data_IF_334226559773
#
_entry.id   IF_334226559773
#
_cell.length_a   1.000
_cell.length_b   1.000
_cell.length_c   1.000
_cell.angle_alpha   90.00
_cell.angle_beta   90.00
_cell.angle_gamma   90.00
#
_symmetry.space_group_name_H-M   'P 1'
#
loop_
_entity.id
_entity.type
_entity.pdbx_description
1 polymer ?
#
# COMPACT_ATOMS: atom_id res chain seq x y z
N UNK A 1 61.70 -55.63 22.20
CA UNK A 1 61.08 -56.11 23.12
C UNK A 1 60.68 -55.37 24.49
N UNK A 2 59.69 -54.71 24.38
CA UNK A 2 59.18 -55.43 25.50
C UNK A 2 58.98 -55.32 27.04
N UNK A 3 58.94 -54.80 28.08
CA UNK A 3 57.35 -54.17 28.25
C UNK A 3 57.56 -53.13 29.40
N UNK A 4 56.26 -52.36 29.43
CA UNK A 4 55.47 -50.97 30.17
C UNK A 4 55.53 -51.57 31.73
N UNK A 5 55.48 -50.91 32.72
CA UNK A 5 54.47 -50.41 33.85
C UNK A 5 55.09 -49.77 35.02
N UNK A 6 54.23 -48.30 34.73
CA UNK A 6 54.16 -47.31 35.73
C UNK A 6 53.00 -47.83 36.74
N UNK A 7 53.00 -47.72 38.41
CA UNK A 7 51.80 -46.92 38.99
C UNK A 7 52.15 -45.23 39.70
N UNK A 8 51.52 -44.64 39.47
CA UNK A 8 51.70 -43.43 40.91
C UNK A 8 50.29 -43.52 42.02
N UNK A 9 50.52 -43.18 43.25
CA UNK A 9 49.55 -43.16 44.18
C UNK A 9 49.67 -41.70 44.75
N UNK A 10 48.41 -40.96 44.61
CA UNK A 10 48.12 -40.43 45.74
C UNK A 10 48.76 -38.97 46.30
N UNK A 11 47.89 -38.05 45.56
CA UNK A 11 47.36 -36.42 46.54
C UNK A 11 46.02 -36.07 46.13
N UNK A 12 45.32 -35.66 47.46
CA UNK A 12 44.47 -35.35 47.43
C UNK A 12 43.79 -34.03 46.81
N UNK A 13 43.25 -33.67 46.01
CA UNK A 13 42.73 -32.10 45.51
C UNK A 13 41.36 -32.17 46.12
N UNK A 14 40.89 -31.25 47.01
CA UNK A 14 39.72 -30.90 47.15
C UNK A 14 39.17 -30.09 46.18
N UNK A 15 37.79 -30.64 45.72
CA UNK A 15 36.70 -30.28 44.29
C UNK A 15 35.71 -29.62 45.51
N UNK A 16 36.22 -27.87 45.07
CA UNK A 16 34.79 -26.71 45.24
C UNK A 16 33.91 -27.38 44.55
N UNK A 17 33.03 -27.74 44.60
CA UNK A 17 31.55 -27.58 43.47
C UNK A 17 30.79 -26.08 43.41
N UNK A 18 31.68 -25.60 42.49
CA UNK A 18 31.05 -24.20 42.00
C UNK A 18 29.36 -24.69 41.14
N UNK A 19 28.42 -24.52 41.87
CA UNK A 19 27.24 -25.02 41.08
C UNK A 19 26.73 -23.34 40.24
N UNK A 20 27.09 -23.69 38.86
CA UNK A 20 26.45 -22.78 37.72
C UNK A 20 25.26 -22.73 37.80
N UNK A 21 24.61 -21.91 38.43
CA UNK A 21 23.13 -21.85 38.34
C UNK A 21 23.22 -20.80 36.81
N UNK A 22 22.81 -21.75 35.80
CA UNK A 22 22.27 -21.09 34.09
C UNK A 22 21.00 -20.69 34.65
N UNK A 23 21.28 -19.04 34.91
CA UNK A 23 19.84 -18.55 34.57
C UNK A 23 19.38 -18.34 33.56
N UNK A 24 18.32 -19.03 32.82
CA UNK A 24 17.16 -18.63 31.90
C UNK A 24 17.03 -17.51 32.44
N UNK A 25 17.56 -16.59 31.48
CA UNK A 25 17.06 -15.13 30.67
C UNK A 25 15.85 -16.14 30.30
N UNK A 26 14.49 -16.02 30.63
CA UNK A 26 13.23 -15.81 30.20
C UNK A 26 13.17 -14.44 29.81
N UNK A 27 13.12 -14.53 28.50
CA UNK A 27 12.43 -13.79 27.21
C UNK A 27 11.40 -13.11 27.89
N UNK A 28 11.61 -12.16 28.19
CA UNK A 28 10.30 -11.06 28.85
C UNK A 28 10.15 -10.19 28.03
N UNK A 29 8.71 -10.57 26.69
CA UNK A 29 8.44 -9.91 25.91
C UNK A 29 7.13 -9.41 26.78
N UNK A 30 7.30 -7.77 26.38
CA UNK A 30 6.40 -7.10 27.12
C UNK A 30 5.18 -7.35 27.20
N UNK A 31 4.21 -7.81 28.02
CA UNK A 31 3.02 -7.75 28.43
C UNK A 31 2.16 -7.02 27.65
N UNK A 32 2.17 -6.84 26.60
CA UNK A 32 0.99 -6.21 25.85
C UNK A 32 -0.43 -6.64 26.64
N UNK A 33 -0.78 -6.02 27.03
CA UNK A 33 -2.75 -6.08 27.14
C UNK A 33 -3.37 -6.05 26.12
N UNK A 34 -3.92 -7.65 25.61
CA UNK A 34 -4.41 -7.87 24.42
C UNK A 34 -5.65 -7.19 24.79
N UNK A 35 -5.79 -6.41 23.93
CA UNK A 35 -7.32 -5.89 23.79
C UNK A 35 -8.17 -6.95 23.56
N UNK A 36 -8.67 -7.59 23.73
CA UNK A 36 -9.88 -8.69 23.41
C UNK A 36 -10.36 -8.68 21.66
N UNK A 37 -10.04 -7.63 21.15
CA UNK A 37 -10.27 -7.99 19.24
C UNK A 37 -9.03 -8.42 19.09
N UNK A 38 -8.72 -9.42 18.42
CA UNK A 38 -7.97 -9.91 17.02
C UNK A 38 -7.82 -9.29 15.95
N UNK A 39 -7.88 -7.89 16.20
CA UNK A 39 -7.58 -7.02 14.96
C UNK A 39 -6.46 -6.38 14.34
N UNK A 40 -5.83 -5.85 15.45
CA UNK A 40 -4.07 -5.59 14.89
C UNK A 40 -3.68 -6.75 13.96
N UNK A 41 -3.50 -5.89 12.98
CA UNK A 41 -2.26 -6.44 12.02
C UNK A 41 -1.10 -7.18 12.59
N UNK A 42 -0.06 -8.48 12.42
CA UNK A 42 0.31 -9.48 12.87
C UNK A 42 1.88 -8.55 12.57
N UNK A 43 2.83 -8.69 13.47
CA UNK A 43 4.54 -8.07 13.52
C UNK A 43 5.36 -8.09 11.83
N UNK A 44 5.19 -9.05 11.07
CA UNK A 44 5.48 -9.32 9.93
C UNK A 44 4.87 -8.54 8.64
N UNK A 45 3.30 -8.60 8.96
CA UNK A 45 2.36 -7.30 8.20
C UNK A 45 2.78 -6.10 8.32
N UNK A 46 3.15 -5.64 9.44
CA UNK A 46 3.35 -4.03 9.96
C UNK A 46 4.86 -3.53 8.76
N UNK A 47 5.66 -4.89 9.39
CA UNK A 47 6.68 -4.84 8.72
C UNK A 47 7.07 -4.50 7.39
N UNK A 48 6.28 -5.13 6.71
CA UNK A 48 6.53 -5.54 5.17
C UNK A 48 5.21 -3.76 4.56
N UNK A 49 4.28 -4.00 5.48
CA UNK A 49 3.53 -2.57 4.89
C UNK A 49 4.81 -1.25 5.45
N UNK A 50 5.55 -1.12 6.18
CA UNK A 50 6.70 -0.19 6.17
C UNK A 50 7.57 -0.47 5.36
N UNK A 51 7.76 -1.18 5.17
CA UNK A 51 9.07 -1.18 3.89
C UNK A 51 7.97 -0.75 2.55
N UNK A 52 7.17 -1.32 2.54
CA UNK A 52 6.27 -1.10 0.93
C UNK A 52 5.80 0.21 0.68
N UNK A 53 5.97 0.98 2.09
CA UNK A 53 5.58 2.06 2.35
C UNK A 53 6.83 3.29 1.32
N UNK A 54 7.94 2.54 1.64
CA UNK A 54 9.46 3.15 1.28
C UNK A 54 9.36 2.87 -0.16
N UNK A 55 8.97 1.92 -0.68
CA UNK A 55 9.23 1.25 -2.01
C UNK A 55 8.75 2.12 -2.57
N UNK A 56 7.05 2.57 -2.07
CA UNK A 56 5.91 2.96 -3.34
C UNK A 56 6.66 4.60 -3.15
N UNK A 57 7.12 4.87 -2.32
CA UNK A 57 7.65 6.50 -2.16
C UNK A 57 9.02 6.76 -2.93
N UNK A 58 10.03 6.00 -3.27
CA UNK A 58 10.61 5.95 -4.41
C UNK A 58 10.19 6.37 -6.04
N UNK A 59 8.69 5.64 -5.94
CA UNK A 59 8.12 5.88 -7.55
C UNK A 59 7.66 7.51 -7.76
N UNK A 60 8.32 8.66 -6.37
CA UNK A 60 8.27 9.87 -6.99
C UNK A 60 9.70 10.17 -7.33
N UNK A 61 10.62 9.50 -7.72
CA UNK A 61 11.79 9.90 -8.50
C UNK A 61 11.38 9.68 -9.56
N UNK A 62 10.46 9.06 -10.12
CA UNK A 62 10.30 9.29 -11.27
C UNK A 62 9.23 10.41 -11.61
N UNK A 63 9.96 10.79 -13.04
CA UNK A 63 9.45 11.95 -14.10
C UNK A 63 9.80 13.61 -13.18
N UNK A 64 10.88 13.41 -12.49
CA UNK A 64 11.59 14.59 -12.48
C UNK A 64 12.59 14.77 -13.63
N UNK A 65 13.45 16.17 -13.83
CA UNK A 65 14.02 16.95 -14.81
C UNK A 65 14.95 16.38 -14.03
N UNK A 66 15.84 15.61 -13.81
CA UNK A 66 17.31 15.12 -13.70
C UNK A 66 18.11 13.86 -12.71
N UNK A 67 17.03 13.23 -12.04
CA UNK A 67 18.21 12.51 -11.40
C UNK A 67 17.08 10.93 -11.44
N UNK A 68 16.08 10.91 -11.90
CA UNK A 68 15.09 9.15 -11.88
C UNK A 68 15.87 8.64 -11.11
N UNK A 69 15.28 7.23 -11.91
CA UNK A 69 15.89 6.21 -10.90
C UNK A 69 16.90 5.40 -11.88
N UNK A 70 18.13 5.22 -11.51
CA UNK A 70 19.05 4.53 -12.64
C UNK A 70 19.73 3.34 -11.75
N UNK A 71 20.17 2.60 -13.06
CA UNK A 71 21.11 1.23 -12.81
C UNK A 71 21.90 1.16 -11.99
N UNK A 72 22.45 0.34 -10.93
CA UNK A 72 21.59 -0.72 -10.49
C UNK A 72 20.12 -0.59 -10.32
N UNK A 73 19.94 -0.48 -8.92
CA UNK A 73 18.70 0.72 -8.48
C UNK A 73 19.12 2.05 -7.65
N UNK A 74 19.62 3.06 -7.72
CA UNK A 74 20.09 4.25 -7.55
C UNK A 74 18.88 5.58 -7.73
N UNK A 75 18.79 5.94 -6.60
CA UNK A 75 17.90 7.72 -7.12
C UNK A 75 18.43 8.56 -5.86
N UNK A 76 17.78 9.56 -6.02
CA UNK A 76 17.80 10.82 -4.89
C UNK A 76 17.26 10.60 -3.24
N UNK A 77 16.35 9.64 -3.92
CA UNK A 77 15.95 9.13 -2.83
C UNK A 77 15.95 8.03 -1.66
N UNK A 78 14.88 7.29 -1.65
CA UNK A 78 15.75 5.99 -0.73
C UNK A 78 15.98 5.01 -0.87
N UNK A 79 16.19 4.92 -2.65
CA UNK A 79 17.11 3.60 -3.14
C UNK A 79 18.28 2.74 -2.72
N UNK A 80 19.26 3.27 -1.82
CA UNK A 80 20.42 3.02 -0.94
C UNK A 80 19.74 1.94 0.24
N UNK A 81 18.78 2.09 0.22
CA UNK A 81 18.11 0.96 1.28
C UNK A 81 17.58 -0.06 0.91
N UNK A 82 17.73 -0.56 -0.58
CA UNK A 82 16.94 -1.60 -0.91
C UNK A 82 18.31 -2.09 -2.24
N UNK A 83 19.66 -2.76 -1.62
CA UNK A 83 20.82 -3.20 -2.01
C UNK A 83 20.83 -4.13 -2.72
N UNK A 84 19.26 -5.33 -2.46
CA UNK A 84 19.01 -6.32 -3.44
C UNK A 84 18.39 -5.66 -4.71
N UNK A 85 18.06 -4.57 -4.96
CA UNK A 85 17.24 -4.43 -5.87
C UNK A 85 18.30 -4.39 -7.24
N UNK A 86 16.99 -4.49 -8.49
CA UNK A 86 17.91 -3.89 -9.85
C UNK A 86 16.80 -3.61 -10.34
N UNK A 87 16.57 -2.39 -10.85
CA UNK A 87 16.22 -1.41 -11.99
C UNK A 87 16.01 -2.18 -13.32
N UNK A 88 14.49 -2.80 -13.81
CA UNK A 88 13.87 -3.12 -15.06
C UNK A 88 14.15 -2.06 -15.75
N UNK A 89 12.94 -0.99 -15.52
CA UNK A 89 12.43 0.21 -16.58
C UNK A 89 12.10 1.05 -15.36
N UNK A 90 11.38 2.01 -15.63
CA UNK A 90 10.94 3.26 -15.56
C UNK A 90 9.56 3.62 -16.77
N UNK A 91 8.72 4.49 -16.04
CA UNK A 91 7.81 4.91 -17.30
C UNK A 91 7.40 5.84 -16.77
N UNK A 92 7.14 6.72 -17.82
CA UNK A 92 6.51 7.97 -17.79
C UNK A 92 5.73 8.61 -18.79
N UNK A 93 4.25 8.80 -19.01
CA UNK A 93 3.55 8.74 -20.03
C UNK A 93 2.60 10.38 -20.33
N UNK A 94 3.49 11.07 -20.02
CA UNK A 94 3.54 12.45 -20.26
C UNK A 94 3.56 13.50 -18.87
N UNK A 95 2.75 15.10 -19.66
CA UNK A 95 2.35 16.35 -18.63
C UNK A 95 0.89 16.20 -18.18
N UNK A 96 -0.23 15.29 -18.66
CA UNK A 96 -1.69 15.60 -18.57
C UNK A 96 -1.97 14.57 -17.45
N UNK A 97 -3.23 14.51 -17.39
CA UNK A 97 -3.82 13.59 -16.18
C UNK A 97 -4.31 12.59 -16.39
N UNK A 98 -3.70 12.18 -16.91
CA UNK A 98 -3.51 10.64 -18.26
C UNK A 98 -1.78 10.04 -17.41
N UNK A 99 -1.14 10.69 -16.99
CA UNK A 99 0.24 10.71 -16.41
C UNK A 99 0.52 9.22 -15.79
N UNK A 100 0.88 8.19 -16.07
CA UNK A 100 1.14 7.36 -14.93
C UNK A 100 2.43 7.51 -15.17
N UNK A 101 3.31 7.38 -13.84
CA UNK A 101 4.61 7.35 -13.59
C UNK A 101 5.04 5.94 -12.77
N UNK A 102 6.02 5.68 -12.71
CA UNK A 102 6.26 4.23 -11.90
C UNK A 102 7.54 3.46 -12.44
N UNK A 103 8.39 2.87 -11.91
CA UNK A 103 9.43 1.58 -12.39
C UNK A 103 8.82 0.11 -11.96
N UNK A 104 9.64 -0.19 -12.60
CA UNK A 104 9.38 -2.23 -12.53
C UNK A 104 11.30 -2.30 -11.93
N UNK A 105 11.05 -3.14 -10.63
CA UNK A 105 12.39 -3.28 -9.97
C UNK A 105 12.30 -5.31 -9.44
N UNK A 106 13.31 -6.33 -9.87
CA UNK A 106 13.73 -7.16 -9.39
C UNK A 106 14.01 -7.29 -7.68
N UNK A 107 13.23 -7.48 -6.79
CA UNK A 107 14.47 -7.90 -5.66
C UNK A 107 14.47 -9.10 -5.33
N UNK A 108 15.83 -9.55 -5.67
CA UNK A 108 16.51 -10.54 -5.47
C UNK A 108 16.69 -11.05 -4.62
N UNK A 109 16.62 -10.32 -2.94
CA UNK A 109 16.63 -10.65 -1.69
C UNK A 109 14.81 -11.62 -0.96
N UNK A 110 13.90 -11.12 -1.37
CA UNK A 110 12.65 -12.22 -1.36
C UNK A 110 12.28 -12.35 -2.95
N UNK A 111 12.78 -12.49 -3.85
CA UNK A 111 12.27 -12.92 -5.15
C UNK A 111 11.05 -12.78 -5.52
N UNK A 112 11.28 -11.26 -5.93
CA UNK A 112 9.78 -10.88 -6.50
C UNK A 112 10.26 -9.29 -7.30
N UNK A 113 8.84 -9.54 -8.16
CA UNK A 113 9.30 -8.36 -9.28
C UNK A 113 8.09 -7.36 -8.54
N UNK A 114 8.73 -6.36 -8.06
CA UNK A 114 7.85 -5.15 -7.78
C UNK A 114 7.66 -4.45 -8.94
N UNK A 115 6.03 -3.89 -9.25
CA UNK A 115 5.60 -2.80 -10.00
C UNK A 115 5.11 -1.97 -9.34
N UNK A 116 6.09 -0.64 -8.90
CA UNK A 116 5.04 0.42 -8.07
C UNK A 116 4.87 1.55 -8.96
N UNK A 117 3.55 1.94 -8.64
CA UNK A 117 2.85 2.73 -9.09
C UNK A 117 2.58 4.35 -8.18
N UNK A 118 3.53 5.46 -9.43
CA UNK A 118 3.25 6.88 -8.44
C UNK A 118 2.14 7.41 -8.36
N UNK A 119 1.60 7.88 -7.44
CA UNK A 119 0.86 9.07 -7.33
C UNK A 119 0.64 10.73 -8.21
N UNK A 120 0.08 11.42 -8.09
CA UNK A 120 0.28 12.41 -9.34
C UNK A 120 0.68 13.43 -7.84
N UNK A 121 1.39 14.33 -8.13
CA UNK A 121 2.53 15.22 -7.59
C UNK A 121 1.51 16.45 -7.09
N UNK A 122 0.19 16.92 -7.28
CA UNK A 122 -0.55 17.81 -7.32
C UNK A 122 -2.21 17.08 -6.96
N UNK A 123 -1.66 16.64 -5.48
CA UNK A 123 -2.52 15.87 -5.07
C UNK A 123 -3.93 16.22 -4.65
N UNK A 124 -3.83 17.83 -4.42
CA UNK A 124 -4.75 19.12 -4.36
C UNK A 124 -5.88 19.06 -5.69
N UNK A 125 -5.25 18.65 -6.66
CA UNK A 125 -5.58 19.37 -8.17
C UNK A 125 -6.24 18.09 -8.34
N UNK A 126 -5.28 16.64 -8.06
CA UNK A 126 -6.15 15.47 -8.17
C UNK A 126 -7.59 15.32 -7.67
N UNK A 127 -7.51 15.52 -6.28
CA UNK A 127 -8.95 15.57 -5.83
C UNK A 127 -10.12 16.14 -6.46
N UNK A 128 -9.97 17.59 -6.77
CA UNK A 128 -10.46 17.73 -7.50
C UNK A 128 -10.93 17.77 -8.98
N UNK A 129 -10.03 17.18 -9.67
CA UNK A 129 -9.98 16.63 -10.85
C UNK A 129 -10.09 15.01 -11.05
N UNK A 130 -10.70 14.36 -10.16
CA UNK A 130 -11.42 12.69 -10.01
C UNK A 130 -12.46 13.55 -10.94
N UNK A 131 -12.13 13.35 -12.29
CA UNK A 131 -13.35 13.63 -13.29
C UNK A 131 -13.91 12.68 -13.01
N UNK A 132 -15.39 12.62 -12.69
CA UNK A 132 -16.39 11.48 -12.14
C UNK A 132 -17.13 10.91 -13.17
N UNK A 133 -16.48 10.77 -14.22
CA UNK A 133 -16.80 10.61 -15.64
C UNK A 133 -16.39 8.78 -15.34
N UNK A 134 -17.71 7.62 -15.69
CA UNK A 134 -17.86 6.49 -15.22
C UNK A 134 -17.71 5.69 -17.01
N UNK A 135 -16.55 5.18 -16.78
CA UNK A 135 -16.16 4.05 -18.05
C UNK A 135 -16.90 2.88 -17.79
N UNK A 136 -17.40 1.75 -18.82
CA UNK A 136 -17.58 0.57 -18.83
C UNK A 136 -16.21 -0.10 -18.69
N UNK A 137 -16.05 -0.72 -17.14
CA UNK A 137 -15.09 -1.95 -17.23
C UNK A 137 -15.30 -3.16 -17.83
N UNK A 138 -14.34 -3.82 -18.79
CA UNK A 138 -14.23 -4.81 -19.54
C UNK A 138 -12.80 -5.83 -18.77
N UNK A 139 -13.49 -7.01 -18.61
CA UNK A 139 -12.21 -7.65 -18.36
C UNK A 139 -11.26 -8.21 -19.18
N UNK A 140 -10.15 -8.79 -18.95
CA UNK A 140 -9.23 -9.52 -19.73
C UNK A 140 -9.97 -11.01 -19.84
N UNK A 141 -9.71 -11.82 -20.52
CA UNK A 141 -9.52 -11.46 -22.12
C UNK A 141 -10.82 -10.69 -22.38
N UNK A 142 -11.45 -9.63 -23.17
CA UNK A 142 -12.23 -8.83 -23.70
C UNK A 142 -12.89 -9.66 -25.18
N UNK A 143 -13.85 -10.98 -24.28
CA UNK A 143 -14.60 -11.48 -25.48
C UNK A 143 -15.33 -12.09 -25.07
N UNK A 144 -16.85 -12.67 -25.78
CA UNK A 144 -17.28 -12.97 -25.83
C UNK A 144 -17.43 -15.19 -25.20
N UNK A 145 -16.24 -15.15 -25.15
CA UNK A 145 -15.83 -16.56 -25.15
C UNK A 145 -16.22 -16.53 -23.82
N UNK A 146 -16.81 -18.18 -23.93
CA UNK A 146 -16.74 -18.84 -23.02
C UNK A 146 -15.34 -19.89 -22.75
N UNK A 147 -14.33 -19.08 -22.01
CA UNK A 147 -13.30 -19.31 -21.24
C UNK A 147 -12.94 -19.92 -20.46
N UNK A 148 -13.39 -21.39 -20.55
CA UNK A 148 -13.34 -21.92 -19.31
C UNK A 148 -12.34 -21.99 -17.92
N UNK A 149 -12.18 -20.87 -17.58
CA UNK A 149 -11.43 -20.65 -16.04
C UNK A 149 -12.49 -19.99 -14.96
N UNK A 150 -14.25 -19.80 -15.48
CA UNK A 150 -14.84 -20.00 -14.33
C UNK A 150 -14.83 -18.28 -14.05
N UNK A 151 -14.20 -17.35 -14.48
CA UNK A 151 -14.29 -15.89 -13.81
C UNK A 151 -14.65 -15.21 -14.60
N UNK A 152 -16.22 -15.23 -14.60
CA UNK A 152 -17.56 -14.65 -15.67
C UNK A 152 -17.10 -13.28 -15.89
N UNK A 153 -17.57 -12.98 -16.70
CA UNK A 153 -18.10 -11.07 -17.00
C UNK A 153 -17.93 -10.50 -16.01
N UNK A 154 -18.22 -9.06 -15.80
CA UNK A 154 -18.13 -8.02 -14.80
C UNK A 154 -19.69 -7.52 -15.75
N UNK A 155 -20.67 -7.75 -15.10
CA UNK A 155 -21.83 -7.36 -15.39
C UNK A 155 -22.24 -5.58 -15.07
N UNK A 156 -22.71 -4.77 -16.25
CA UNK A 156 -22.58 -3.58 -15.59
C UNK A 156 -21.45 -2.92 -14.43
N UNK A 157 -20.41 -3.01 -14.61
CA UNK A 157 -19.36 -3.02 -14.14
C UNK A 157 -18.62 -1.39 -14.49
N UNK A 158 -18.70 -0.26 -13.87
CA UNK A 158 -18.20 1.15 -14.30
C UNK A 158 -16.81 1.28 -13.20
N UNK A 159 -15.56 1.59 -13.55
CA UNK A 159 -14.49 2.46 -13.60
C UNK A 159 -14.33 3.45 -13.88
N UNK A 160 -13.75 4.45 -12.70
CA UNK A 160 -13.30 5.93 -13.27
C UNK A 160 -12.38 6.27 -14.32
N UNK A 161 -12.91 6.53 -15.51
CA UNK A 161 -12.53 6.68 -17.01
C UNK A 161 -10.70 6.92 -16.79
N UNK A 162 -10.43 8.21 -15.80
CA UNK A 162 -8.85 8.35 -15.43
C UNK A 162 -7.94 7.66 -15.01
N UNK A 163 -8.50 6.49 -14.23
CA UNK A 163 -7.71 4.88 -13.42
C UNK A 163 -7.46 4.47 -14.78
N UNK A 164 -8.76 4.12 -15.60
CA UNK A 164 -8.75 3.41 -16.91
C UNK A 164 -7.86 3.14 -17.67
N UNK A 165 -7.90 4.45 -17.97
CA UNK A 165 -6.79 5.30 -19.25
C UNK A 165 -5.51 5.17 -18.93
N UNK A 166 -5.42 5.45 -17.58
CA UNK A 166 -3.93 5.15 -16.93
C UNK A 166 -3.02 4.05 -17.13
N UNK A 167 -4.29 3.02 -16.89
CA UNK A 167 -4.08 1.64 -16.67
C UNK A 167 -3.45 1.29 -18.51
N UNK A 168 -4.67 1.28 -18.73
CA UNK A 168 -4.45 0.91 -20.81
C UNK A 168 -3.43 1.51 -21.08
N UNK A 169 -3.26 2.57 -20.78
CA UNK A 169 -1.81 3.55 -21.39
C UNK A 169 -0.44 2.72 -20.82
N UNK A 170 -0.16 2.83 -19.92
CA UNK A 170 1.06 2.23 -19.08
C UNK A 170 0.94 0.52 -19.33
N UNK A 171 0.14 -0.33 -19.80
CA UNK A 171 0.21 -1.63 -19.58
C UNK A 171 0.95 -2.46 -21.16
N UNK A 172 0.95 -1.02 -22.07
CA UNK A 172 2.02 -1.72 -23.18
C UNK A 172 3.64 -1.75 -22.66
N UNK A 173 4.10 -0.98 -21.46
CA UNK A 173 5.51 -0.63 -21.14
C UNK A 173 5.25 -2.14 -19.67
N UNK A 174 4.69 -2.52 -19.52
CA UNK A 174 4.61 -3.42 -17.83
C UNK A 174 4.41 -5.06 -18.28
N UNK A 175 3.29 -4.95 -19.27
CA UNK A 175 3.02 -6.29 -19.67
C UNK A 175 4.62 -7.19 -20.18
N UNK A 176 5.14 -6.46 -21.64
CA UNK A 176 6.12 -7.38 -21.88
C UNK A 176 7.03 -7.53 -21.24
N UNK A 177 7.36 -6.43 -20.29
CA UNK A 177 8.60 -6.69 -19.39
C UNK A 177 8.20 -7.46 -18.33
N UNK A 178 6.67 -7.82 -17.63
CA UNK A 178 6.95 -8.61 -16.55
C UNK A 178 6.55 -10.47 -16.90
N UNK A 179 5.97 -10.47 -18.54
CA UNK A 179 6.54 -11.66 -19.36
C UNK A 179 7.73 -11.80 -19.90
N UNK A 180 8.81 -10.76 -19.72
CA UNK A 180 10.42 -11.31 -20.15
C UNK A 180 10.68 -11.76 -18.49
N UNK A 181 10.32 -10.66 -17.77
CA UNK A 181 10.68 -11.32 -16.15
C UNK A 181 10.55 -12.45 -16.26
N UNK A 182 9.41 -12.86 -16.23
CA UNK A 182 8.30 -14.52 -15.45
C UNK A 182 9.54 -15.59 -16.28
N UNK A 183 9.62 -15.32 -17.78
CA UNK A 183 10.79 -16.35 -18.19
C UNK A 183 11.96 -16.26 -17.95
N UNK A 184 12.67 -15.26 -17.09
CA UNK A 184 14.03 -15.43 -16.79
C UNK A 184 14.24 -15.58 -14.96
N UNK A 185 12.93 -14.99 -14.48
CA UNK A 185 12.71 -15.28 -13.35
C UNK A 185 11.44 -16.26 -12.20
N UNK A 186 10.97 -17.28 -13.06
CA UNK A 186 10.01 -18.10 -12.94
C UNK A 186 9.23 -18.49 -11.48
N UNK A 187 10.33 -18.27 -10.53
CA UNK A 187 10.22 -18.19 -9.18
C UNK A 187 9.88 -16.94 -8.34
N UNK A 188 9.82 -15.59 -8.78
CA UNK A 188 9.54 -14.47 -8.60
C UNK A 188 7.91 -13.96 -8.45
N UNK A 189 7.72 -13.80 -7.50
CA UNK A 189 6.36 -13.08 -7.28
C UNK A 189 5.94 -11.77 -7.59
N UNK A 190 5.37 -11.38 -8.31
CA UNK A 190 4.69 -10.58 -8.71
C UNK A 190 4.22 -9.69 -7.62
N UNK A 191 4.98 -8.27 -7.33
CA UNK A 191 3.97 -7.53 -6.19
C UNK A 191 3.73 -5.96 -6.98
N UNK A 192 2.22 -5.44 -6.48
CA UNK A 192 1.75 -4.38 -7.01
C UNK A 192 2.07 -3.43 -5.77
N UNK A 193 2.59 -1.95 -5.36
CA UNK A 193 2.74 -1.21 -5.07
C UNK A 193 2.09 -0.29 -5.46
N UNK A 194 1.47 0.42 -4.93
CA UNK A 194 0.54 2.35 -5.32
C UNK A 194 -0.02 2.86 -4.31
N UNK A 195 0.24 4.26 -4.36
CA UNK A 195 0.12 5.64 -3.43
C UNK A 195 -0.96 6.24 -4.41
N UNK A 196 -1.66 6.75 -3.46
CA UNK A 196 -2.66 8.17 -4.11
C UNK A 196 -3.48 7.19 -5.29
N UNK A 197 -3.88 7.97 -6.80
CA UNK A 197 -4.22 7.64 -7.92
C UNK A 197 -2.91 6.37 -8.43
N UNK A 198 -1.78 6.64 -7.65
CA UNK A 198 -1.15 5.21 -8.30
C UNK A 198 -1.65 3.80 -7.79
N UNK A 199 -2.27 3.97 -6.49
CA UNK A 199 -3.02 3.10 -5.98
C UNK A 199 -4.17 2.35 -6.42
N UNK A 200 -5.15 3.48 -7.16
CA UNK A 200 -6.23 2.81 -8.42
C UNK A 200 -5.99 2.07 -9.28
N UNK A 201 -4.78 2.62 -9.66
CA UNK A 201 -4.00 1.84 -11.64
C UNK A 201 -3.53 0.93 -10.94
N UNK A 202 -2.96 0.77 -10.05
CA UNK A 202 -2.54 -0.94 -9.10
C UNK A 202 -3.53 -2.32 -8.95
N UNK A 203 -5.13 -1.17 -8.83
CA UNK A 203 -6.39 -2.44 -8.38
C UNK A 203 -6.61 -2.93 -9.60
N UNK A 204 -6.47 -1.99 -11.16
CA UNK A 204 -6.82 -2.38 -12.17
C UNK A 204 -5.65 -3.13 -12.53
N UNK A 205 -4.20 -2.58 -12.79
CA UNK A 205 -3.68 -3.66 -12.92
C UNK A 205 -3.61 -4.99 -12.38
N UNK A 206 -3.80 -5.12 -11.03
CA UNK A 206 -3.91 -6.34 -10.22
C UNK A 206 -4.94 -7.37 -11.07
N UNK A 207 -5.97 -6.96 -11.03
CA UNK A 207 -7.47 -7.54 -12.20
C UNK A 207 -6.57 -7.87 -13.34
N UNK A 208 -6.19 -6.95 -14.53
CA UNK A 208 -5.46 -7.59 -15.23
C UNK A 208 -4.62 -8.22 -15.88
N UNK A 209 -3.64 -8.77 -14.58
CA UNK A 209 -2.52 -9.46 -14.38
C UNK A 209 -3.10 -11.08 -13.98
N UNK A 210 -3.74 -11.01 -12.78
CA UNK A 210 -4.40 -12.41 -12.77
C UNK A 210 -5.06 -12.94 -13.50
N UNK A 211 -5.94 -11.85 -14.41
CA UNK A 211 -6.69 -12.66 -15.32
C UNK A 211 -5.72 -12.98 -17.03
N UNK A 212 -4.67 -12.46 -16.88
CA UNK A 212 -3.35 -13.36 -17.54
C UNK A 212 -2.66 -14.07 -17.38
N UNK A 213 -3.21 -14.63 -15.59
CA UNK A 213 -2.39 -15.82 -15.09
C UNK A 213 -1.31 -15.96 -14.06
N UNK A 214 -0.93 -14.27 -13.83
CA UNK A 214 -0.16 -14.34 -12.78
C UNK A 214 -0.83 -14.21 -11.23
N UNK A 215 -0.06 -14.55 -10.45
CA UNK A 215 -0.57 -14.90 -9.10
C UNK A 215 -0.18 -12.78 -8.29
N UNK A 216 -0.53 -12.00 -8.80
CA UNK A 216 0.11 -10.68 -7.89
C UNK A 216 -0.40 -10.47 -6.44
N UNK A 217 0.45 -9.95 -5.69
CA UNK A 217 -0.03 -9.42 -4.35
C UNK A 217 0.30 -7.99 -4.24
N UNK A 218 -1.02 -7.31 -4.44
CA UNK A 218 -1.54 -5.62 -4.60
C UNK A 218 -0.94 -4.99 -2.56
N UNK A 219 -0.54 -3.78 -2.84
CA UNK A 219 -0.62 -2.97 -1.58
C UNK A 219 -0.75 -1.80 -2.34
N UNK A 220 -2.01 -1.09 -1.61
CA UNK A 220 -2.03 0.52 -2.01
C UNK A 220 -2.33 1.10 -0.73
N UNK A 221 -1.82 2.25 -1.10
CA UNK A 221 -2.02 3.30 0.58
C UNK A 221 -2.56 4.65 -0.18
N UNK A 222 -3.87 4.79 0.27
CA UNK A 222 -4.28 6.18 0.31
C UNK A 222 -5.34 5.43 -1.51
N UNK A 223 -5.63 4.90 -1.79
CA UNK A 223 -6.44 4.00 -2.74
C UNK A 223 -7.65 5.46 -2.64
N UNK A 224 -8.52 5.56 -3.65
CA UNK A 224 -9.32 6.27 -3.84
C UNK A 224 -10.53 4.84 -4.70
N UNK A 225 -11.73 5.12 -4.60
CA UNK A 225 -12.81 4.26 -5.11
C UNK A 225 -12.37 4.65 -6.62
N UNK A 226 -12.35 2.72 -7.14
CA UNK A 226 -12.05 3.14 -8.22
C UNK A 226 -13.20 2.80 -8.96
N UNK A 227 -14.25 2.16 -8.18
CA UNK A 227 -15.59 1.67 -9.37
C UNK A 227 -16.92 1.79 -8.91
N UNK A 228 -17.69 1.22 -9.22
CA UNK A 228 -19.08 0.92 -8.58
C UNK A 228 -19.52 -0.19 -8.16
N UNK A 229 -20.47 -0.52 -7.40
CA UNK A 229 -20.85 -1.46 -7.01
C UNK A 229 -20.28 -2.86 -7.36
N UNK A 230 -20.76 -3.26 -8.88
CA UNK A 230 -20.94 -4.04 -9.22
C UNK A 230 -19.15 -4.12 -9.69
N UNK A 231 -18.33 -3.27 -9.83
CA UNK A 231 -17.35 -3.46 -10.12
C UNK A 231 -16.52 -4.28 -8.59
N UNK A 232 -16.74 -3.59 -7.49
CA UNK A 232 -16.51 -3.78 -6.32
C UNK A 232 -16.68 -5.01 -5.62
N UNK A 233 -18.01 -5.21 -6.19
CA UNK A 233 -18.65 -7.02 -5.75
C UNK A 233 -17.39 -7.73 -6.88
N UNK A 234 -17.27 -7.78 -7.75
CA UNK A 234 -16.33 -8.54 -8.45
C UNK A 234 -14.90 -8.48 -8.14
N UNK A 235 -14.29 -7.78 -7.76
CA UNK A 235 -12.74 -7.43 -7.32
C UNK A 235 -13.18 -8.10 -5.91
N UNK A 236 -13.92 -7.87 -4.94
CA UNK A 236 -13.77 -8.90 -3.90
C UNK A 236 -13.98 -10.16 -3.90
N UNK A 237 -14.63 -10.66 -4.80
CA UNK A 237 -14.88 -11.95 -5.49
C UNK A 237 -13.35 -12.79 -5.87
N UNK A 238 -12.81 -12.02 -7.08
CA UNK A 238 -11.54 -11.95 -8.03
C UNK A 238 -10.62 -12.30 -6.60
N UNK A 239 -10.47 -11.12 -5.61
CA UNK A 239 -9.33 -11.64 -4.62
C UNK A 239 -9.53 -12.41 -3.41
N UNK A 240 -11.29 -12.39 -2.94
CA UNK A 240 -11.48 -13.01 -1.90
C UNK A 240 -11.53 -12.30 -1.01
N UNK A 241 -11.94 -11.20 -0.82
CA UNK A 241 -12.06 -9.99 0.14
C UNK A 241 -13.61 -9.95 0.88
N UNK A 242 -14.39 -10.53 0.47
CA UNK A 242 -15.58 -10.08 1.12
C UNK A 242 -16.29 -11.15 1.57
N UNK A 243 -15.26 -12.44 2.25
CA UNK A 243 -15.73 -13.50 2.84
C UNK A 243 -15.37 -13.10 4.71
N UNK A 244 -16.00 -13.36 5.72
CA UNK A 244 -15.83 -13.36 7.21
C UNK A 244 -14.80 -14.40 7.81
N UNK A 245 -14.60 -15.42 6.67
CA UNK A 245 -13.79 -16.31 7.32
C UNK A 245 -12.51 -15.56 8.06
N UNK A 246 -12.45 -16.64 9.46
CA UNK A 246 -11.53 -16.30 10.36
C UNK A 246 -10.22 -16.19 9.65
N UNK A 247 -9.36 -15.69 8.85
CA UNK A 247 -8.13 -15.07 8.32
C UNK A 247 -7.27 -14.77 8.17
N UNK A 248 -6.72 -14.23 9.83
CA UNK A 248 -5.56 -13.46 10.07
C UNK A 248 -4.71 -14.48 10.71
N UNK A 249 -4.85 -15.44 10.61
CA UNK A 249 -3.89 -16.68 10.91
C UNK A 249 -2.59 -16.31 10.27
N UNK A 250 -2.90 -16.01 9.25
CA UNK A 250 -1.30 -15.78 7.99
C UNK A 250 -1.95 -14.67 7.19
N UNK A 251 -1.63 -13.32 7.94
CA UNK A 251 -2.64 -11.93 7.30
C UNK A 251 -1.22 -11.54 6.23
N UNK A 252 0.17 -11.83 6.21
CA UNK A 252 0.79 -12.14 5.05
C UNK A 252 0.37 -12.35 3.66
N UNK A 253 -0.99 -13.49 3.79
CA UNK A 253 -0.86 -14.36 2.43
C UNK A 253 -1.82 -13.45 1.94
N UNK A 254 -2.77 -12.27 2.45
CA UNK A 254 -3.32 -11.60 1.54
C UNK A 254 -2.84 -11.01 0.44
N UNK A 255 -3.89 -11.24 -0.47
CA UNK A 255 -3.87 -10.71 -2.28
C UNK A 255 -3.80 -9.81 -2.41
N UNK A 256 -4.48 -8.90 -1.92
CA UNK A 256 -4.79 -7.94 -1.71
C UNK A 256 -5.70 -6.75 -0.76
N UNK A 257 -4.01 -5.65 -0.19
CA UNK A 257 -4.31 -5.20 0.70
C UNK A 257 -4.44 -3.25 0.86
N UNK A 258 -5.33 -2.96 1.40
CA UNK A 258 -5.89 -1.15 1.01
C UNK A 258 -5.55 -1.10 2.12
N UNK A 259 -4.36 -0.43 2.24
CA UNK A 259 -3.76 0.81 3.50
C UNK A 259 -4.58 2.16 3.08
N UNK A 260 -5.18 2.14 4.75
CA UNK A 260 -6.12 3.78 4.71
C UNK A 260 -5.52 4.41 5.98
N UNK A 261 -5.92 6.06 5.86
CA UNK A 261 -5.14 6.54 7.33
C UNK A 261 -6.32 7.52 7.23
N UNK A 262 -6.55 7.46 9.34
CA UNK A 262 -6.85 8.67 9.68
C UNK A 262 -7.03 9.47 9.12
N UNK A 263 -8.00 10.78 8.78
CA UNK A 263 -7.94 11.44 8.16
C UNK A 263 -7.90 12.02 6.69
N UNK A 264 -7.64 10.65 6.27
CA UNK A 264 -6.95 10.80 4.60
C UNK A 264 -8.32 11.05 3.58
N UNK A 265 -9.08 12.17 3.23
CA UNK A 265 -10.07 12.07 2.22
C UNK A 265 -10.12 11.23 1.27
N UNK A 266 -8.70 11.01 0.56
CA UNK A 266 -8.87 10.18 -0.53
C UNK A 266 -9.08 8.82 -0.93
N UNK A 267 -9.10 8.04 -0.05
CA UNK A 267 -9.94 6.63 -0.19
C UNK A 267 -11.61 6.96 -0.33
N UNK A 268 -12.26 8.14 0.12
CA UNK A 268 -13.11 8.39 0.43
C UNK A 268 -13.70 9.11 -0.73
N UNK A 269 -13.31 9.04 -1.85
CA UNK A 269 -13.32 9.51 -2.90
C UNK A 269 -13.44 8.77 -3.98
N UNK A 270 -13.84 8.47 -5.69
CA UNK A 270 -14.79 9.94 -5.44
C UNK A 270 -16.08 9.07 -4.59
N UNK A 271 -17.21 10.39 -4.73
CA UNK A 271 -18.22 10.19 -3.76
C UNK A 271 -19.25 8.69 -4.08
N UNK A 272 -19.99 8.27 -2.91
CA UNK A 272 -20.92 7.30 -3.02
C UNK A 272 -22.03 7.43 -3.82
N UNK A 273 -22.47 8.45 -3.39
CA UNK A 273 -23.58 9.32 -4.45
C UNK A 273 -23.32 9.73 -6.07
N UNK A 274 -22.08 9.24 -6.65
CA UNK A 274 -21.70 9.57 -7.50
C UNK A 274 -21.67 7.75 -8.19
N UNK A 275 -22.13 6.82 -7.71
CA UNK A 275 -22.36 5.44 -7.85
C UNK A 275 -20.60 4.83 -7.69
N UNK A 276 -19.45 5.18 -7.33
CA UNK A 276 -18.63 4.88 -6.36
C UNK A 276 -18.99 4.19 -5.05
N UNK A 277 -18.16 2.78 -5.05
CA UNK A 277 -18.09 2.33 -3.96
C UNK A 277 -16.59 1.94 -3.42
N UNK A 278 -16.69 1.63 -1.76
CA UNK A 278 -15.27 0.86 -1.19
C UNK A 278 -15.52 -0.45 -1.65
N UNK A 279 -14.20 -1.33 -1.66
CA UNK A 279 -13.99 -2.95 -1.82
C UNK A 279 -13.29 -2.95 0.07
N UNK A 280 -13.24 -4.19 -0.16
CA UNK A 280 -12.77 -4.91 1.32
C UNK A 280 -11.26 -5.15 1.52
N UNK A 281 -10.44 -5.52 2.08
CA UNK A 281 -9.38 -6.14 2.58
C UNK A 281 -8.47 -4.36 2.80
N UNK A 282 -9.54 -4.18 3.72
CA UNK A 282 -8.83 -2.89 4.38
C UNK A 282 -8.20 -2.65 5.33
N UNK A 283 -6.90 -2.19 5.40
CA UNK A 283 -5.81 -2.32 6.25
C UNK A 283 -5.90 -0.79 7.16
N UNK A 284 -6.31 -0.32 7.78
CA UNK A 284 -6.32 1.36 8.60
C UNK A 284 -5.58 1.41 9.81
N UNK A 285 -4.71 2.39 9.94
CA UNK A 285 -4.55 3.68 9.99
C UNK A 285 -4.84 4.33 11.37
N UNK A 286 -4.85 4.21 12.25
CA UNK A 286 -6.05 4.93 13.26
C UNK A 286 -5.00 5.83 14.26
N UNK A 287 -3.84 6.34 13.88
CA UNK A 287 -2.96 7.26 14.69
C UNK A 287 -2.78 8.21 13.66
N UNK A 288 -3.24 9.63 14.41
CA UNK A 288 -3.00 10.63 13.17
C UNK A 288 -1.44 11.12 12.78
N UNK A 289 -0.93 10.86 13.59
CA UNK A 289 0.95 11.39 14.04
C UNK A 289 1.87 10.55 12.98
N UNK A 290 2.31 10.60 12.35
CA UNK A 290 3.98 9.51 12.27
C UNK A 290 4.81 9.45 13.21
N UNK A 291 5.64 8.36 13.22
CA UNK A 291 5.46 7.57 12.96
C UNK A 291 4.28 6.10 13.86
N UNK A 292 3.42 5.75 13.24
CA UNK A 292 2.28 4.31 13.80
C UNK A 292 2.90 3.61 14.68
N UNK A 293 2.72 2.99 15.29
CA UNK A 293 2.98 1.60 16.35
C UNK A 293 1.88 0.51 15.54
N UNK A 294 2.51 -0.69 15.58
CA UNK A 294 1.76 -1.78 15.67
C UNK A 294 0.02 -1.98 15.91
N UNK A 295 -0.19 -1.28 17.09
CA UNK A 295 -1.01 -1.01 17.61
C UNK A 295 -1.97 -0.31 16.86
N UNK A 296 -1.87 0.30 16.18
CA UNK A 296 -2.24 1.65 15.87
C UNK A 296 -3.20 0.99 14.06
N UNK A 297 -2.35 0.08 13.57
CA UNK A 297 -2.62 -0.61 12.71
C UNK A 297 -3.64 -1.97 12.77
N UNK A 298 -5.09 -1.81 12.28
CA UNK A 298 -5.87 -2.73 12.44
C UNK A 298 -6.49 -3.32 10.75
N UNK A 299 -6.95 -4.68 11.07
CA UNK A 299 -7.76 -5.02 9.86
C UNK A 299 -8.96 -4.35 9.85
N UNK A 300 -9.75 -4.50 8.86
CA UNK A 300 -11.68 -4.21 8.63
C UNK A 300 -12.24 -4.96 7.86
N UNK A 301 -13.62 -4.97 8.55
CA UNK A 301 -14.10 -6.09 8.09
C UNK A 301 -15.39 -5.98 6.94
N UNK A 302 -14.88 -6.56 5.50
CA UNK A 302 -16.00 -6.07 4.45
C UNK A 302 -15.39 -4.29 3.99
N UNK A 303 -16.84 -4.31 3.15
CA UNK A 303 -16.21 -3.19 2.16
C UNK A 303 -16.58 -1.70 2.98
N UNK A 304 -17.56 -1.62 4.63
CA UNK A 304 -17.86 -0.42 5.17
C UNK A 304 -17.73 -0.50 6.44
N UNK A 305 -16.75 -0.81 7.17
CA UNK A 305 -16.73 -0.77 8.71
C UNK A 305 -16.24 0.24 8.97
N UNK A 306 -17.61 0.84 9.98
CA UNK A 306 -17.80 2.10 11.12
C UNK A 306 -16.64 2.16 11.73
N UNK A 307 -16.00 0.66 12.00
CA UNK A 307 -14.65 1.32 12.90
C UNK A 307 -13.37 1.66 12.73
N UNK A 308 -13.46 1.55 11.00
CA UNK A 308 -12.65 2.14 9.94
C UNK A 308 -12.81 3.21 8.95
N UNK A 309 -12.27 3.50 8.33
CA UNK A 309 -12.31 4.63 7.51
C UNK A 309 -13.97 5.04 6.74
N UNK A 310 -14.94 4.03 6.79
CA UNK A 310 -16.08 4.24 6.38
C UNK A 310 -16.73 5.23 7.67
N UNK A 311 -16.47 5.00 8.88
CA UNK A 311 -16.66 5.47 9.58
C UNK A 311 -17.00 7.05 9.81
N UNK A 312 -15.85 7.61 9.07
CA UNK A 312 -15.39 9.04 8.64
C UNK A 312 -16.35 9.29 7.17
N UNK A 313 -17.50 8.51 6.52
CA UNK A 313 -17.68 9.17 5.60
C UNK A 313 -19.26 9.37 5.67
N UNK A 314 -19.21 10.65 5.35
CA UNK A 314 -20.42 11.34 5.90
C UNK A 314 -21.87 11.30 4.98
N UNK A 315 -21.40 10.47 3.95
CA UNK A 315 -22.23 9.94 2.38
C UNK A 315 -23.03 9.19 3.13
N UNK A 316 -22.74 8.07 4.16
CA UNK A 316 -23.18 6.60 4.30
C UNK A 316 -24.01 6.99 5.60
N UNK A 317 -23.40 7.83 6.76
CA UNK A 317 -23.49 7.95 7.89
C UNK A 317 -25.07 8.49 8.36
N UNK A 318 -26.24 9.08 7.16
CA UNK A 318 -26.96 9.70 7.12
C UNK A 318 -28.24 9.28 6.91
N UNK A 319 -29.63 8.64 7.73
CA UNK A 319 -30.41 8.57 8.24
C UNK A 319 -30.79 9.73 8.73
N UNK A 320 -30.65 10.76 9.23
CA UNK A 320 -30.54 12.35 10.48
C UNK A 320 -30.23 13.29 9.67
N UNK A 321 -30.34 14.14 9.91
CA UNK A 321 -29.55 15.56 9.59
C UNK A 321 -29.41 16.18 8.26
N UNK A 322 -30.36 16.85 7.95
CA UNK A 322 -30.18 17.35 6.34
C UNK A 322 -30.07 19.05 5.65
N UNK A 323 -29.08 18.69 7.17
CA UNK A 323 -28.19 20.64 7.34
C UNK A 323 -26.96 20.60 7.40
N UNK A 324 -25.71 19.59 7.46
CA UNK A 324 -24.55 19.53 7.66
C UNK A 324 -23.52 19.26 6.13
N UNK A 325 -24.79 18.76 5.30
CA UNK A 325 -24.05 17.63 4.09
C UNK A 325 -23.89 18.33 2.63
N UNK A 326 -24.64 19.62 2.65
CA UNK A 326 -24.24 20.68 1.72
C UNK A 326 -22.85 21.76 1.87
N UNK A 327 -22.59 22.11 3.36
CA UNK A 327 -21.53 22.50 4.12
C UNK A 327 -19.96 21.88 3.56
N UNK A 328 -19.94 20.35 3.47
CA UNK A 328 -18.59 20.16 3.16
C UNK A 328 -18.30 20.16 1.71
N UNK A 329 -19.52 20.13 0.54
CA UNK A 329 -19.22 20.35 -0.95
C UNK A 329 -18.57 21.66 -1.22
N UNK A 330 -19.34 22.73 -0.51
CA UNK A 330 -19.55 24.04 -0.41
C UNK A 330 -17.83 24.50 -0.20
N UNK A 331 -17.38 23.94 1.34
CA UNK A 331 -16.53 24.34 1.72
C UNK A 331 -15.44 23.70 1.09
N UNK A 332 -15.06 22.77 0.68
CA UNK A 332 -14.45 21.75 -0.53
C UNK A 332 -14.21 22.22 -1.59
N UNK A 333 -15.17 23.05 -2.66
CA UNK A 333 -15.33 23.97 -3.26
C UNK A 333 -15.32 25.40 -3.55
N UNK A 334 -15.34 25.76 -2.24
CA UNK A 334 -14.76 27.09 -2.50
C UNK A 334 -13.83 27.36 -1.79
N UNK A 335 -13.03 26.37 -0.52
CA UNK A 335 -12.04 27.03 -0.22
C UNK A 335 -10.30 26.42 -1.54
N UNK A 336 -10.93 25.11 -2.56
CA UNK A 336 -10.07 24.91 -3.47
C UNK A 336 -10.07 25.89 -4.78
N UNK A 337 -11.31 26.97 -4.83
CA UNK A 337 -10.92 28.27 -5.22
C UNK A 337 -10.09 29.04 -4.73
N UNK A 338 -10.12 29.33 -3.80
CA UNK A 338 -8.71 30.33 -3.06
C UNK A 338 -7.63 29.20 -3.39
N UNK A 339 -7.57 28.30 -3.19
CA UNK A 339 -5.89 27.33 -3.55
C UNK A 339 -5.52 28.04 -4.73
N UNK A 340 -6.60 28.22 -5.82
CA UNK A 340 -5.95 28.86 -7.15
C UNK A 340 -5.82 30.16 -7.09
N UNK A 341 -6.05 31.03 -6.29
CA UNK A 341 -5.89 32.47 -5.77
C UNK A 341 -5.14 32.94 -4.73
N UNK A 342 -3.82 32.45 -4.72
CA UNK A 342 -2.69 33.37 -4.57
C UNK A 342 -1.17 33.02 -3.92
N UNK A 343 -0.40 34.43 -3.97
CA UNK A 343 0.86 34.16 -3.36
C UNK A 343 0.50 34.44 -2.05
N UNK A 344 1.49 33.65 -1.24
CA UNK A 344 1.86 33.74 -0.05
C UNK A 344 0.81 34.77 1.06
N UNK A 345 0.03 34.34 1.75
CA UNK A 345 -0.66 35.41 3.00
C UNK A 345 -1.93 34.57 4.01
N UNK A 346 -1.37 34.10 4.61
CA UNK A 346 -2.39 33.33 5.91
C UNK A 346 -3.36 34.27 6.59
N UNK A 347 -4.15 33.96 6.14
CA UNK A 347 -5.09 33.48 8.06
C UNK A 347 -6.18 32.61 8.32
N UNK A 348 -5.87 31.87 9.85
CA UNK A 348 -6.40 31.18 10.06
C UNK A 348 -7.85 30.50 10.45
N UNK A 349 -8.24 29.40 9.87
CA UNK A 349 -9.88 28.52 10.43
C UNK A 349 -9.80 27.20 9.97
N UNK A 350 -9.83 25.77 10.21
CA UNK A 350 -9.65 25.29 9.51
C UNK A 350 -8.82 24.79 8.46
N UNK A 351 -7.34 23.90 8.45
CA UNK A 351 -7.45 22.17 8.67
C UNK A 351 -7.56 21.52 7.73
N UNK A 352 -7.62 21.87 6.10
CA UNK A 352 -7.74 21.26 5.17
C UNK A 352 -6.14 20.58 4.41
N UNK A 353 -5.16 21.74 4.77
CA UNK A 353 -3.66 21.01 4.33
C UNK A 353 -3.29 20.16 5.45
N UNK A 354 -3.78 19.80 7.01
CA UNK A 354 -3.58 19.03 7.60
C UNK A 354 -4.19 17.54 6.97
N UNK A 355 -5.47 17.72 6.71
CA UNK A 355 -5.89 16.92 5.59
C UNK A 355 -5.17 16.00 4.78
N UNK A 356 -4.57 16.53 3.78
CA UNK A 356 -3.91 16.42 3.03
C UNK A 356 -2.19 15.85 3.71
N UNK A 357 -1.53 16.08 4.80
CA UNK A 357 -0.91 15.51 5.29
C UNK A 357 -0.81 14.17 5.36
N UNK A 358 -2.34 13.83 6.21
CA UNK A 358 -3.05 12.32 6.45
C UNK A 358 -2.74 11.71 4.98
N UNK A 359 -3.29 12.02 4.01
CA UNK A 359 -2.79 11.64 2.31
C UNK A 359 -1.51 10.79 2.62
N UNK A 360 -0.43 11.54 3.39
CA UNK A 360 0.91 11.32 2.24
C UNK A 360 1.57 10.47 4.01
N UNK A 361 0.41 10.47 5.14
CA UNK A 361 1.63 10.02 6.33
C UNK A 361 1.26 8.57 6.15
N UNK A 362 1.54 7.63 5.74
CA UNK A 362 1.78 6.04 5.44
C UNK A 362 2.71 5.67 6.42
N UNK A 363 2.94 5.49 7.55
CA UNK A 363 4.47 4.90 8.16
C UNK A 363 5.36 6.20 7.91
N UNK A 364 5.58 6.74 7.12
CA UNK A 364 6.37 7.66 6.43
C UNK A 364 5.61 8.40 5.64
N UNK A 365 6.18 10.03 5.58
CA UNK A 365 5.72 10.75 4.59
C UNK A 365 6.00 10.88 3.29
N UNK A 366 4.83 10.14 2.01
CA UNK A 366 4.84 9.26 1.27
C UNK A 366 5.25 10.38 0.04
N UNK A 367 5.96 10.70 -0.67
CA UNK A 367 5.73 11.66 -2.19
C UNK A 367 6.67 12.70 -2.19
N UNK A 368 8.21 12.10 -1.84
CA UNK A 368 9.59 13.21 -1.91
C UNK A 368 10.25 12.13 -1.95
N UNK A 369 10.73 12.59 -3.26
CA UNK A 369 12.53 12.04 -4.01
C UNK A 369 13.20 13.11 -3.22
N UNK A 370 13.95 12.69 -1.71
CA UNK A 370 14.87 13.91 -1.43
C UNK A 370 15.50 12.80 -0.46
N UNK A 371 17.14 12.89 -0.37
CA UNK A 371 18.64 12.43 0.25
C UNK A 371 17.45 11.69 2.01
N UNK A 372 17.54 10.31 1.89
CA UNK A 372 17.21 10.14 3.01
C UNK A 372 15.33 10.07 3.53
N UNK A 373 14.85 10.60 2.41
CA UNK A 373 12.94 10.70 2.70
C UNK A 373 12.75 12.42 3.04
N UNK A 374 11.57 12.49 3.63
CA UNK A 374 11.09 13.70 4.16
C UNK A 374 12.14 14.04 5.44
N UNK A 375 13.04 14.58 5.98
CA UNK A 375 13.26 14.91 7.39
C UNK A 375 12.11 15.37 8.32
N UNK A 376 11.22 15.88 8.45
CA UNK A 376 10.17 15.88 8.93
C UNK A 376 9.30 15.56 8.51
N UNK A 377 9.45 14.15 8.31
CA UNK A 377 8.27 13.19 8.26
C UNK A 377 8.12 11.69 8.96
N UNK A 378 8.73 11.66 9.91
CA UNK A 378 9.34 11.09 10.85
C UNK A 378 10.44 9.64 10.64
N UNK A 379 10.34 8.78 11.41
CA UNK A 379 11.30 7.80 11.23
C UNK A 379 12.61 7.73 11.52
N UNK A 380 13.57 7.92 12.62
CA UNK A 380 14.34 7.30 13.26
C UNK A 380 13.95 6.43 13.96
N UNK A 381 13.22 5.97 14.16
CA UNK A 381 12.37 4.48 14.91
C UNK A 381 12.82 3.48 14.27
N UNK A 382 12.38 3.05 13.00
CA UNK A 382 12.93 1.99 12.42
C UNK A 382 14.03 1.63 11.54
N UNK A 383 15.20 0.73 12.49
CA UNK A 383 16.15 0.43 11.24
C UNK A 383 15.71 -0.64 10.88
N UNK A 384 15.77 -0.77 9.41
CA UNK A 384 15.99 -2.27 8.39
C UNK A 384 17.38 -3.13 9.11
N UNK A 385 16.49 -3.98 9.56
CA UNK A 385 17.34 -5.08 10.22
C UNK A 385 17.40 -6.20 9.69
#
# INVERSE_FOLDING_TARGET
>A
MRFSTTPPALGATLLLLSSVARALIADQAPLLRHASDNTTVSPALFSELEELARIVDISYCVGLTGFGISKPFSCLGRCSEFPSFELVTTWNTGQLLRDSCGYIALDHGKKRVIVAFRGTYSIANTVVDLSTIPQEYEPYPGGDGDDGDGQGKCENCTVHMGFQSSWVTTRDYIIPELERTDLTFPDYRVTLVGHSLGGAVAALAGLDLRARGFDPQITTFGEPRVGNQAFVTYLDKYFGLGESTGHHLNDTAMSYRRVTHIDDPVPLLPLTEWGFAMHAGEIFITKPDLSPDIVDVRHCEGDNDKECLAGQDSTIASGEHHSRKRDLLASVKSEISEVRTESWGVPSRYKLWQLFFAHRDYFWRIGVCLPGGDPLGGGDKYELR
#
